data_IF_592650894726
#
_entry.id   IF_592650894726
#
_cell.length_a   1.000
_cell.length_b   1.000
_cell.length_c   1.000
_cell.angle_alpha   90.00
_cell.angle_beta   90.00
_cell.angle_gamma   90.00
#
_symmetry.space_group_name_H-M   'P 1'
#
loop_
_entity.id
_entity.type
_entity.pdbx_description
1 polymer ?
#
# COMPACT_ATOMS: atom_id res chain seq x y z
N UNK A 1 -8.29 3.93 10.13
CA UNK A 1 -6.47 3.73 10.25
C UNK A 1 -6.68 2.43 9.39
N UNK A 2 -5.66 3.28 8.68
CA UNK A 2 -5.19 2.48 7.30
C UNK A 2 -4.05 1.99 7.48
N UNK A 3 -3.64 0.78 6.98
CA UNK A 3 -2.95 0.17 7.21
C UNK A 3 -2.12 -0.13 5.77
N UNK A 4 -1.56 0.04 5.12
CA UNK A 4 -1.09 -0.20 3.73
C UNK A 4 0.73 -0.69 3.71
N UNK A 5 0.77 -2.24 3.27
CA UNK A 5 2.05 -2.71 2.71
C UNK A 5 1.77 -3.04 1.59
N UNK A 6 3.33 -3.03 1.19
CA UNK A 6 3.60 -2.97 -0.15
C UNK A 6 4.73 -3.71 0.01
N UNK A 7 4.47 -5.10 -0.81
CA UNK A 7 5.49 -6.24 -1.52
C UNK A 7 5.74 -5.87 -2.97
N UNK A 8 7.48 -6.21 -3.21
CA UNK A 8 7.96 -5.75 -4.14
C UNK A 8 9.22 -6.98 -4.78
N UNK A 9 9.40 -7.59 -5.60
CA UNK A 9 10.37 -7.92 -6.13
C UNK A 9 11.49 -7.06 -6.82
N UNK A 10 11.53 -5.73 -6.70
CA UNK A 10 11.73 -4.42 -7.03
C UNK A 10 12.63 -4.18 -5.73
N UNK A 11 14.24 -3.84 -5.99
CA UNK A 11 15.04 -3.45 -4.82
C UNK A 11 14.91 -2.39 -4.73
N UNK A 12 14.48 -1.36 -3.70
CA UNK A 12 14.68 0.03 -3.34
C UNK A 12 15.61 0.58 -2.42
N UNK A 13 16.21 1.09 -2.33
CA UNK A 13 17.27 1.77 -1.37
C UNK A 13 16.81 2.81 0.21
N UNK A 14 15.65 3.20 -0.31
CA UNK A 14 15.52 4.06 1.04
C UNK A 14 13.56 4.11 1.42
N UNK A 15 13.75 2.56 1.77
CA UNK A 15 12.13 2.39 1.90
C UNK A 15 11.42 3.24 3.31
N UNK A 16 12.25 3.59 3.93
CA UNK A 16 11.82 4.59 4.69
C UNK A 16 11.28 5.99 4.77
N UNK A 17 11.89 6.42 3.37
CA UNK A 17 11.33 7.79 2.63
C UNK A 17 9.85 7.30 1.87
N UNK A 18 9.63 6.26 1.08
CA UNK A 18 8.93 5.29 0.68
C UNK A 18 7.50 5.32 1.15
N UNK A 19 7.85 4.88 2.66
CA UNK A 19 6.72 4.52 3.58
C UNK A 19 6.09 5.90 4.23
N UNK A 20 7.25 6.77 4.29
CA UNK A 20 6.52 8.15 4.55
C UNK A 20 5.84 9.00 3.48
N UNK A 21 6.49 8.93 2.32
CA UNK A 21 5.57 9.30 1.36
C UNK A 21 4.14 8.82 0.69
N UNK A 22 4.47 7.50 1.00
CA UNK A 22 3.09 6.55 0.60
C UNK A 22 1.96 6.90 2.18
N UNK A 23 2.51 7.21 3.20
CA UNK A 23 1.69 7.26 4.26
C UNK A 23 1.00 8.86 3.84
N UNK A 24 1.74 9.52 3.42
CA UNK A 24 1.21 10.90 2.55
C UNK A 24 0.19 11.27 1.71
N UNK A 25 0.48 10.21 0.85
CA UNK A 25 -0.89 9.73 -0.38
C UNK A 25 -2.27 9.39 0.27
N UNK A 26 -1.63 8.40 1.19
CA UNK A 26 -2.82 7.44 1.88
C UNK A 26 -4.01 8.17 2.58
N UNK A 27 -2.90 8.68 3.13
CA UNK A 27 -4.11 9.95 4.21
C UNK A 27 -4.80 10.98 3.42
N UNK A 28 -3.86 11.57 2.54
CA UNK A 28 -4.50 12.72 1.45
C UNK A 28 -5.60 11.90 0.50
N UNK A 29 -5.83 11.11 0.08
CA UNK A 29 -6.52 10.28 -0.78
C UNK A 29 -7.73 9.76 -0.10
N UNK A 30 -7.21 9.02 1.15
CA UNK A 30 -8.58 8.47 1.80
C UNK A 30 -9.20 9.59 2.91
N UNK A 31 -9.26 10.69 2.60
CA UNK A 31 -9.23 11.50 3.94
C UNK A 31 -8.95 11.34 5.35
N UNK A 32 -7.69 10.81 5.61
CA UNK A 32 -7.44 10.36 7.33
C UNK A 32 -6.41 11.38 7.40
N UNK A 33 -6.45 11.27 8.63
CA UNK A 33 -4.75 12.12 9.46
C UNK A 33 -4.05 10.73 9.24
N UNK A 34 -2.70 11.73 8.58
CA UNK A 34 -1.54 10.78 8.51
C UNK A 34 -1.03 10.21 9.70
N UNK A 35 -1.33 10.61 11.12
CA UNK A 35 -1.36 10.24 12.58
C UNK A 35 -1.73 9.03 12.64
N UNK A 36 -2.39 8.46 11.65
CA UNK A 36 -3.37 6.91 11.92
C UNK A 36 -2.96 5.90 10.62
N UNK A 37 -1.96 6.47 9.31
CA UNK A 37 -1.71 5.62 8.61
C UNK A 37 0.18 4.99 9.26
N UNK A 38 -0.61 3.54 8.78
CA UNK A 38 0.61 2.84 8.89
C UNK A 38 1.04 2.43 7.44
N UNK A 39 2.20 2.37 6.90
CA UNK A 39 2.60 2.05 5.48
C UNK A 39 4.07 1.17 5.60
N UNK A 40 4.17 0.16 4.95
CA UNK A 40 5.49 -0.94 5.15
C UNK A 40 5.55 -1.37 3.51
N UNK A 41 7.41 -1.14 3.46
CA UNK A 41 7.39 -1.52 2.03
C UNK A 41 8.90 -2.88 2.54
N UNK A 42 7.95 -4.08 2.07
CA UNK A 42 8.93 -5.12 1.77
C UNK A 42 9.58 -5.82 0.48
N UNK A 43 11.05 -5.85 0.49
CA UNK A 43 11.21 -6.20 -0.54
C UNK A 43 11.44 -7.90 -0.78
N UNK A 44 11.08 -8.52 -1.43
CA UNK A 44 10.87 -9.74 -1.59
C UNK A 44 11.45 -10.72 -3.11
N UNK A 45 12.86 -11.15 -3.31
CA UNK A 45 13.17 -11.18 -4.32
C UNK A 45 11.90 -12.54 -5.32
N UNK A 46 11.78 -13.18 -4.28
CA UNK A 46 11.07 -14.79 -4.69
C UNK A 46 9.77 -14.58 -5.13
N UNK A 47 9.31 -13.52 -5.87
CA UNK A 47 7.56 -12.86 -6.02
C UNK A 47 8.16 -13.51 -7.57
N UNK A 48 6.72 -14.07 -8.09
CA UNK A 48 6.36 -13.64 -9.43
C UNK A 48 5.05 -13.53 -9.95
N UNK A 49 5.11 -12.36 -10.74
CA UNK A 49 3.69 -11.76 -11.75
C UNK A 49 3.54 -12.38 -12.44
N UNK A 50 2.33 -12.92 -13.07
CA UNK A 50 1.84 -13.52 -13.98
C UNK A 50 2.63 -15.05 -14.52
N UNK A 51 2.97 -15.27 -13.47
CA UNK A 51 3.78 -16.49 -13.13
C UNK A 51 5.41 -16.67 -13.77
N UNK A 52 6.16 -14.98 -14.15
CA UNK A 52 6.90 -15.05 -14.24
C UNK A 52 7.93 -14.29 -12.93
N UNK A 53 9.03 -14.95 -12.57
CA UNK A 53 9.69 -14.41 -11.40
C UNK A 53 10.79 -13.37 -12.02
N UNK A 54 10.97 -12.77 -13.34
CA UNK A 54 11.24 -11.95 -14.26
C UNK A 54 10.65 -10.35 -14.79
N UNK A 55 9.52 -10.79 -14.07
CA UNK A 55 8.53 -9.79 -13.88
C UNK A 55 8.77 -8.61 -12.88
N UNK A 56 9.04 -7.42 -12.69
CA UNK A 56 8.68 -6.00 -11.57
C UNK A 56 7.71 -6.41 -11.43
N UNK A 57 7.40 -5.74 -10.55
CA UNK A 57 6.41 -5.77 -9.57
C UNK A 57 5.62 -5.70 -8.68
N UNK A 58 4.58 -4.93 -7.71
CA UNK A 58 4.20 -5.33 -6.68
C UNK A 58 2.42 -5.70 -6.34
N UNK A 59 2.74 -5.97 -5.35
CA UNK A 59 1.26 -6.60 -4.47
C UNK A 59 1.21 -5.62 -3.35
N UNK A 60 0.10 -4.44 -3.28
CA UNK A 60 0.09 -3.72 -2.15
C UNK A 60 -1.61 -3.83 -1.66
N UNK A 61 -1.41 -4.52 -0.20
CA UNK A 61 -2.93 -4.70 0.79
C UNK A 61 -3.14 -3.23 1.23
N UNK A 62 -3.90 -2.38 1.19
CA UNK A 62 -4.82 -1.58 2.11
C UNK A 62 -5.84 -2.63 3.08
N UNK A 63 -6.01 -2.20 4.57
CA UNK A 63 -6.67 -2.45 5.13
C UNK A 63 -7.26 -1.07 6.06
N UNK A 64 -8.33 -0.87 6.01
CA UNK A 64 -8.86 0.76 6.70
C UNK A 64 -10.35 0.22 6.70
N UNK A 65 -10.56 0.97 8.07
CA UNK A 65 -11.67 0.96 8.35
C UNK A 65 -12.78 2.25 7.56
N UNK A 66 -13.78 1.54 6.43
CA UNK A 66 -13.76 2.27 5.60
C UNK A 66 -13.47 2.64 4.45
N UNK A 67 -13.68 2.27 2.92
CA UNK A 67 -12.96 2.79 1.71
C UNK A 67 -13.46 3.94 1.01
N UNK A 68 -13.77 4.95 2.06
CA UNK A 68 -13.82 5.80 1.12
C UNK A 68 -12.90 6.61 0.30
N UNK A 69 -12.65 6.75 -1.14
CA UNK A 69 -11.58 7.54 -2.11
C UNK A 69 -11.00 6.00 -2.45
N UNK A 70 -11.56 5.10 -2.58
CA UNK A 70 -11.22 3.69 -2.54
C UNK A 70 -10.29 4.17 -4.29
N UNK A 71 -11.27 4.48 -5.30
CA UNK A 71 -11.08 4.32 -6.92
C UNK A 71 -9.75 5.41 -6.76
N UNK A 72 -10.15 6.57 -6.33
CA UNK A 72 -8.64 7.86 -6.42
C UNK A 72 -7.80 6.84 -5.77
N UNK A 73 -7.33 6.53 -5.04
CA UNK A 73 -6.44 5.61 -4.18
C UNK A 73 -5.71 4.66 -5.31
N UNK A 74 -6.65 3.65 -5.38
CA UNK A 74 -6.04 2.85 -6.48
C UNK A 74 -5.17 3.11 -7.54
N UNK A 75 -5.69 4.48 -8.32
CA UNK A 75 -5.16 4.90 -9.60
C UNK A 75 -4.05 6.02 -8.71
N UNK A 76 -3.94 6.67 -7.82
CA UNK A 76 -2.59 7.26 -7.45
C UNK A 76 -1.31 6.08 -6.57
N UNK A 77 -1.87 5.17 -6.18
CA UNK A 77 -0.84 4.12 -5.74
C UNK A 77 -0.25 3.71 -6.92
N UNK A 78 -1.51 2.83 -7.82
CA UNK A 78 -0.80 2.30 -8.78
C UNK A 78 0.82 3.69 -9.40
N UNK A 79 -0.02 4.71 -9.75
CA UNK A 79 0.93 5.77 -10.43
C UNK A 79 2.49 6.06 -9.68
N UNK A 80 2.41 6.07 -8.19
CA UNK A 80 3.08 5.99 -7.21
C UNK A 80 4.19 5.14 -7.46
N UNK A 81 3.88 3.85 -7.57
CA UNK A 81 4.30 2.27 -7.69
C UNK A 81 5.21 2.22 -8.89
N UNK A 82 4.88 2.81 -9.95
CA UNK A 82 5.16 2.67 -11.09
C UNK A 82 6.19 3.08 -11.19
N UNK A 83 6.47 4.44 -10.47
CA UNK A 83 7.33 5.55 -10.76
C UNK A 83 8.67 5.36 -9.95
N UNK A 84 8.39 4.94 -8.34
CA UNK A 84 9.10 4.85 -7.68
C UNK A 84 10.19 3.49 -7.55
N UNK A 85 9.23 2.42 -8.26
CA UNK A 85 9.79 1.49 -8.10
C UNK A 85 10.12 0.85 -9.42
N UNK A 86 10.18 1.67 -10.48
CA UNK A 86 10.42 1.40 -11.74
C UNK A 86 9.51 0.26 -12.89
N UNK A 87 8.36 -0.22 -12.35
CA UNK A 87 7.50 -0.74 -12.83
C UNK A 87 6.81 -0.40 -14.35
N UNK A 88 7.51 -0.82 -15.03
CA UNK A 88 6.50 -0.45 -16.87
C UNK A 88 5.15 -1.29 -16.69
N UNK A 89 5.22 -2.11 -16.40
CA UNK A 89 3.63 -2.92 -16.70
C UNK A 89 3.09 -2.80 -15.26
N UNK A 90 1.92 -1.61 -15.32
CA UNK A 90 0.59 -1.65 -14.77
C UNK A 90 -0.01 -3.02 -14.20
N UNK A 91 -0.12 -3.98 -15.37
CA UNK A 91 -1.01 -5.10 -15.08
C UNK A 91 -0.12 -5.73 -13.79
N UNK A 92 1.24 -5.72 -13.61
CA UNK A 92 1.87 -6.35 -12.33
C UNK A 92 1.84 -5.69 -11.16
N UNK A 93 1.10 -4.46 -11.45
CA UNK A 93 0.81 -3.51 -10.04
C UNK A 93 -0.37 -4.16 -9.48
N UNK A 94 -0.45 -5.14 -8.63
CA UNK A 94 -2.13 -5.52 -7.67
C UNK A 94 -2.03 -4.74 -6.23
N UNK A 95 -3.61 -4.42 -6.31
CA UNK A 95 -3.84 -4.14 -4.82
C UNK A 95 -4.71 -5.06 -4.33
N UNK A 96 -5.01 -4.91 -3.52
CA UNK A 96 -6.29 -5.79 -2.73
C UNK A 96 -6.69 -4.51 -1.48
N UNK A 97 -7.79 -3.98 -1.31
CA UNK A 97 -8.28 -3.38 -0.31
C UNK A 97 -9.52 -4.15 0.60
N UNK A 98 -9.29 -3.98 1.81
CA UNK A 98 -10.27 -4.63 2.99
C UNK A 98 -10.83 -3.70 3.82
N UNK A 99 -11.99 -3.48 3.76
CA UNK A 99 -12.77 -3.07 4.53
C UNK A 99 -12.86 -3.58 6.07
N UNK A 100 -11.86 -3.01 7.03
CA UNK A 100 -11.63 -3.47 7.96
C UNK A 100 -12.88 -3.30 9.35
N UNK A 101 -13.69 -3.99 10.07
CA UNK A 101 -14.33 -3.50 11.11
C UNK A 101 -13.43 -2.94 12.04
N UNK A 102 -14.11 -1.78 12.29
CA UNK A 102 -13.78 -1.09 13.89
C UNK A 102 -14.09 -1.62 15.02
N UNK A 103 -14.56 -2.41 15.20
CA UNK A 103 -14.54 -2.98 16.71
C UNK A 103 -13.50 -4.47 16.53
N UNK A 104 -12.66 -4.24 15.54
CA UNK A 104 -11.56 -5.38 15.54
C UNK A 104 -10.38 -4.91 14.57
N UNK A 105 -10.41 -3.68 15.13
CA UNK A 105 -8.86 -2.72 14.68
C UNK A 105 -8.90 -1.51 15.79
N UNK A 106 -7.57 -2.01 16.19
CA UNK A 106 -7.14 -1.63 17.39
C UNK A 106 -6.17 -0.64 17.55
N UNK A 107 -6.14 0.57 18.12
CA UNK A 107 -5.04 1.22 18.72
C UNK A 107 -4.86 2.00 20.39
N UNK A 108 -3.29 2.53 20.15
CA UNK A 108 -3.57 2.60 21.64
C UNK A 108 -3.84 2.02 22.71
N UNK A 109 -4.08 0.53 22.38
CA UNK A 109 -4.28 -0.52 23.42
C UNK A 109 -5.99 -0.72 23.63
N UNK A 110 -6.65 -0.19 22.88
CA UNK A 110 -8.04 0.17 22.62
C UNK A 110 -8.75 -0.41 21.02
N UNK A 111 -10.19 -0.71 21.42
CA UNK A 111 -10.41 -1.41 20.16
C UNK A 111 -11.16 0.26 19.49
N UNK A 112 -11.40 0.45 18.43
CA UNK A 112 -11.50 1.83 18.06
C UNK A 112 -13.66 1.66 17.62
N UNK A 113 -14.16 0.36 17.64
CA UNK A 113 -15.00 0.28 18.10
C UNK A 113 -15.78 -0.21 18.84
#
# INVERSE_FOLDING_TARGET
>A
MPYLTVYTNVEFKNGAALAEEASELTARVLGKPVGYVVANFIYNPNMAFGGSAAAKGALAELKSIGLGGKDAFIGELTAFLAAHLGIAEERNINIALVDSPAAQTACNGKALG
#
